data_IF_179100435703
#
_entry.id   IF_179100435703
#
_cell.length_a   1.000
_cell.length_b   1.000
_cell.length_c   1.000
_cell.angle_alpha   90.00
_cell.angle_beta   90.00
_cell.angle_gamma   90.00
#
_symmetry.space_group_name_H-M   'P 1'
#
loop_
_entity.id
_entity.type
_entity.pdbx_description
1 polymer ?
#
# COMPACT_ATOMS: atom_id res chain seq x y z
N UNK A 1 15.43 -41.05 -33.37
CA UNK A 1 16.43 -40.79 -34.35
C UNK A 1 16.01 -39.03 -35.31
N UNK A 2 16.05 -38.11 -34.86
CA UNK A 2 15.85 -36.78 -34.97
C UNK A 2 15.54 -36.43 -36.17
N UNK A 3 14.89 -35.29 -36.53
CA UNK A 3 14.95 -34.12 -37.31
C UNK A 3 14.66 -33.06 -37.22
N UNK A 4 15.83 -32.46 -37.04
CA UNK A 4 16.27 -30.72 -36.75
C UNK A 4 15.69 -29.97 -38.58
N UNK A 5 15.07 -29.09 -38.42
CA UNK A 5 14.92 -28.12 -39.30
C UNK A 5 15.21 -26.42 -39.58
N UNK A 6 15.48 -26.06 -40.23
CA UNK A 6 16.56 -24.76 -39.16
C UNK A 6 16.46 -23.70 -38.89
N UNK A 7 17.41 -23.33 -38.13
CA UNK A 7 17.73 -22.23 -37.28
C UNK A 7 18.39 -20.77 -38.49
N UNK A 8 17.57 -19.54 -38.88
CA UNK A 8 18.60 -18.43 -39.53
C UNK A 8 19.25 -17.89 -38.45
N UNK A 9 20.49 -18.00 -39.31
CA UNK A 9 21.82 -17.31 -38.72
C UNK A 9 21.92 -15.63 -38.94
N UNK A 10 23.01 -14.98 -38.68
CA UNK A 10 22.59 -13.46 -38.20
C UNK A 10 22.95 -12.49 -39.29
N UNK A 11 22.40 -11.56 -39.71
CA UNK A 11 22.44 -10.16 -40.72
C UNK A 11 23.54 -9.61 -39.93
N UNK A 12 24.74 -9.44 -40.38
CA UNK A 12 25.72 -8.07 -40.15
C UNK A 12 25.12 -7.25 -41.74
N UNK A 13 24.78 -6.05 -41.34
CA UNK A 13 24.89 -4.85 -42.19
C UNK A 13 25.73 -3.54 -41.37
N UNK A 14 26.77 -3.39 -41.21
CA UNK A 14 27.34 -2.40 -41.39
C UNK A 14 26.73 -0.41 -40.77
N UNK A 15 27.33 0.02 -40.31
CA UNK A 15 28.45 1.37 -40.67
C UNK A 15 27.07 2.59 -40.33
N UNK A 16 26.79 3.64 -39.38
CA UNK A 16 26.75 4.62 -39.54
C UNK A 16 27.27 5.93 -38.08
N UNK A 17 28.75 6.28 -38.80
CA UNK A 17 29.74 7.03 -37.99
C UNK A 17 28.53 8.58 -38.20
N UNK A 18 28.17 9.29 -36.52
CA UNK A 18 27.28 10.21 -36.67
C UNK A 18 27.64 10.76 -35.58
N UNK A 19 28.73 11.74 -35.40
CA UNK A 19 29.08 12.56 -34.31
C UNK A 19 27.59 13.44 -33.32
N UNK A 20 27.56 13.70 -32.28
CA UNK A 20 26.29 14.26 -31.49
C UNK A 20 26.94 14.74 -30.52
N UNK A 21 27.84 15.25 -30.32
CA UNK A 21 28.57 16.48 -29.43
C UNK A 21 27.16 17.32 -29.32
N UNK A 22 26.47 17.09 -27.95
CA UNK A 22 25.61 18.21 -27.65
C UNK A 22 24.62 18.00 -26.31
N UNK A 23 24.82 18.95 -25.47
CA UNK A 23 23.36 19.18 -24.13
C UNK A 23 24.25 18.85 -23.05
N UNK A 24 24.84 19.51 -22.29
CA UNK A 24 24.60 20.08 -20.76
C UNK A 24 23.68 20.85 -20.95
N UNK A 25 22.85 20.08 -19.65
CA UNK A 25 21.75 20.55 -18.78
C UNK A 25 21.44 19.91 -17.96
N UNK A 26 21.62 20.19 -16.39
CA UNK A 26 21.68 21.21 -16.11
C UNK A 26 20.25 21.19 -16.19
N UNK A 27 19.20 20.76 -15.19
CA UNK A 27 17.56 21.48 -14.69
C UNK A 27 16.95 20.33 -14.82
N UNK A 28 16.82 19.44 -13.66
CA UNK A 28 16.30 17.71 -13.88
C UNK A 28 15.20 18.29 -12.47
N UNK A 29 15.37 18.57 -11.58
CA UNK A 29 15.11 17.76 -9.92
C UNK A 29 13.26 18.51 -9.86
N UNK A 30 13.15 19.57 -10.90
CA UNK A 30 11.64 20.60 -10.51
C UNK A 30 10.67 19.58 -11.27
N UNK A 31 10.97 18.80 -12.62
CA UNK A 31 10.02 18.47 -13.20
C UNK A 31 10.02 17.32 -13.16
N UNK A 32 11.11 16.00 -12.10
CA UNK A 32 10.63 14.88 -11.37
C UNK A 32 9.62 15.04 -10.24
N UNK A 33 9.66 16.09 -9.36
CA UNK A 33 8.89 15.89 -8.31
C UNK A 33 7.17 16.22 -8.89
N UNK A 34 6.90 17.40 -9.80
CA UNK A 34 5.65 17.51 -10.26
C UNK A 34 5.55 16.29 -10.98
N UNK A 35 6.11 15.27 -11.77
CA UNK A 35 5.70 14.30 -12.42
C UNK A 35 5.52 13.64 -11.29
N UNK A 36 5.83 12.99 -10.05
CA UNK A 36 6.02 12.21 -9.51
C UNK A 36 4.45 12.94 -8.42
N UNK A 37 4.02 13.84 -8.37
CA UNK A 37 3.20 14.15 -7.63
C UNK A 37 1.72 14.05 -8.50
N UNK A 38 1.86 14.10 -9.62
CA UNK A 38 0.82 14.22 -10.77
C UNK A 38 0.64 12.66 -10.81
N UNK A 39 1.99 11.54 -10.75
CA UNK A 39 1.30 10.30 -10.96
C UNK A 39 0.67 9.61 -9.07
N UNK A 40 1.21 10.08 -8.68
CA UNK A 40 0.68 9.75 -6.95
C UNK A 40 -1.03 9.91 -6.80
N UNK A 41 -1.29 11.64 -7.45
CA UNK A 41 -2.93 12.03 -7.62
C UNK A 41 -3.81 11.23 -8.13
N UNK A 42 -3.02 10.80 -9.12
CA UNK A 42 -3.49 10.05 -10.54
C UNK A 42 -3.84 8.73 -10.15
N UNK A 43 -2.94 8.07 -9.69
CA UNK A 43 -3.11 6.88 -8.92
C UNK A 43 -4.55 6.84 -7.67
N UNK A 44 -4.62 7.75 -7.04
CA UNK A 44 -5.48 7.99 -5.98
C UNK A 44 -6.32 8.00 -6.52
N UNK A 45 -6.96 8.88 -7.60
CA UNK A 45 -8.07 8.85 -8.06
C UNK A 45 -8.84 7.60 -8.59
N UNK A 46 -8.00 7.03 -9.72
CA UNK A 46 -8.06 5.64 -10.28
C UNK A 46 -8.15 4.28 -9.03
N UNK A 47 -7.62 5.02 -8.30
CA UNK A 47 -7.79 3.84 -6.94
C UNK A 47 -9.35 3.79 -6.35
N UNK A 48 -9.95 5.26 -6.00
CA UNK A 48 -11.07 5.20 -5.32
C UNK A 48 -12.09 4.98 -6.43
N UNK A 49 -11.62 5.08 -7.76
CA UNK A 49 -12.62 4.93 -8.41
C UNK A 49 -12.90 3.60 -9.25
N UNK A 50 -11.54 2.66 -8.88
CA UNK A 50 -12.00 1.17 -9.10
C UNK A 50 -11.82 0.34 -7.94
N UNK A 51 -12.44 1.02 -6.21
CA UNK A 51 -11.81 0.30 -5.50
C UNK A 51 -12.80 -0.43 -5.37
N UNK A 52 -14.54 -0.23 -5.15
CA UNK A 52 -15.45 -1.03 -5.02
C UNK A 52 -15.73 -1.96 -5.81
N UNK A 53 -14.70 -1.78 -7.28
CA UNK A 53 -14.47 -3.36 -8.55
C UNK A 53 -13.89 -4.49 -7.72
N UNK A 54 -12.75 -3.81 -6.89
CA UNK A 54 -11.83 -4.70 -6.64
C UNK A 54 -11.60 -4.80 -4.93
N UNK A 55 -12.38 -4.35 -4.37
CA UNK A 55 -12.54 -4.77 -2.88
C UNK A 55 -14.01 -5.08 -3.16
N UNK A 56 -14.16 -5.90 -3.15
CA UNK A 56 -15.32 -7.02 -2.64
C UNK A 56 -15.53 -7.61 -1.28
N UNK A 57 -16.52 -7.43 -0.58
CA UNK A 57 -16.28 -7.62 1.43
C UNK A 57 -16.38 -9.66 0.53
N UNK A 58 -15.13 -10.29 1.18
CA UNK A 58 -15.04 -11.48 0.97
C UNK A 58 -15.66 -12.17 2.05
N UNK A 59 -15.91 -13.84 1.84
CA UNK A 59 -16.60 -14.78 2.22
C UNK A 59 -15.62 -14.32 3.99
N UNK A 60 -14.21 -14.19 3.88
CA UNK A 60 -13.20 -14.28 5.10
C UNK A 60 -13.42 -13.19 5.52
N UNK A 61 -13.74 -12.14 5.19
CA UNK A 61 -14.39 -10.86 6.13
C UNK A 61 -15.49 -11.37 7.49
N UNK A 62 -16.25 -12.42 6.67
CA UNK A 62 -17.73 -12.91 7.83
C UNK A 62 -16.68 -13.82 8.91
N UNK A 63 -16.40 -14.85 8.54
CA UNK A 63 -15.82 -15.65 8.95
C UNK A 63 -14.38 -14.96 10.67
N UNK A 64 -14.00 -13.69 9.43
CA UNK A 64 -12.97 -13.35 10.35
C UNK A 64 -14.16 -12.75 11.39
N UNK A 65 -14.84 -11.59 11.21
CA UNK A 65 -16.38 -10.95 12.59
C UNK A 65 -16.50 -11.78 12.97
N UNK A 66 -17.20 -13.07 13.08
CA UNK A 66 -17.73 -14.21 14.01
C UNK A 66 -16.62 -14.75 14.57
N UNK A 67 -15.26 -14.78 14.65
CA UNK A 67 -13.97 -15.19 15.12
C UNK A 67 -13.94 -14.18 16.25
N UNK A 68 -13.93 -13.07 16.08
CA UNK A 68 -13.11 -12.35 16.53
C UNK A 68 -14.48 -12.11 17.91
N UNK A 69 -16.02 -11.95 17.48
CA UNK A 69 -17.22 -11.86 18.20
C UNK A 69 -17.03 -13.16 19.10
N UNK A 70 -16.75 -14.35 18.94
CA UNK A 70 -16.35 -15.47 19.91
C UNK A 70 -15.36 -15.45 21.20
N UNK A 71 -14.23 -14.24 20.17
CA UNK A 71 -13.01 -14.24 21.24
C UNK A 71 -13.76 -13.09 22.13
N UNK A 72 -14.78 -12.60 22.53
CA UNK A 72 -15.33 -11.59 23.36
C UNK A 72 -15.04 -11.60 25.09
N UNK A 73 -14.95 -12.66 25.24
CA UNK A 73 -14.53 -13.46 26.83
C UNK A 73 -13.25 -12.96 27.11
N UNK A 74 -12.28 -12.50 26.43
CA UNK A 74 -10.71 -12.43 26.64
C UNK A 74 -10.62 -11.22 27.33
N UNK A 75 -9.89 -11.12 28.44
CA UNK A 75 -9.56 -10.13 28.71
C UNK A 75 -7.92 -9.75 28.64
N UNK A 76 -7.41 -8.68 28.71
CA UNK A 76 -5.95 -8.08 28.25
C UNK A 76 -5.37 -8.60 29.04
N UNK A 77 -5.41 -9.93 30.13
CA UNK A 77 -4.01 -10.59 30.80
C UNK A 77 -4.24 -11.65 30.20
N UNK A 78 -5.60 -12.43 29.57
CA UNK A 78 -5.09 -13.58 28.69
C UNK A 78 -4.45 -13.31 27.59
N UNK A 79 -4.34 -12.48 26.82
CA UNK A 79 -3.44 -11.91 25.59
C UNK A 79 -2.37 -11.49 26.16
N UNK A 80 -1.79 -11.11 27.26
CA UNK A 80 -0.17 -10.92 27.62
C UNK A 80 -0.10 -9.33 27.52
N UNK A 81 -1.38 -8.69 27.31
CA UNK A 81 -0.85 -7.17 27.04
C UNK A 81 -0.18 -6.34 28.29
N UNK A 82 0.73 -5.79 28.24
CA UNK A 82 1.67 -4.83 29.51
C UNK A 82 0.46 -4.47 30.12
N UNK A 83 0.52 -3.72 31.51
CA UNK A 83 0.02 -3.45 32.30
C UNK A 83 -0.16 -1.51 31.68
N UNK A 84 0.81 -1.15 31.20
CA UNK A 84 1.01 0.06 30.67
C UNK A 84 -0.04 0.21 29.69
N UNK A 85 -0.18 -0.61 28.68
CA UNK A 85 -1.09 -0.99 27.55
C UNK A 85 -2.76 -1.23 28.28
N UNK A 86 -2.79 -1.17 29.38
CA UNK A 86 -3.99 -1.79 29.91
C UNK A 86 -5.48 -0.69 29.93
N UNK A 87 -5.08 0.88 29.75
CA UNK A 87 -5.17 1.92 29.92
C UNK A 87 -6.53 2.32 28.95
N UNK A 88 -7.86 2.03 29.24
CA UNK A 88 -8.79 2.20 28.54
C UNK A 88 -9.28 3.45 27.60
N UNK A 89 -8.43 4.38 28.32
CA UNK A 89 -8.72 5.54 27.04
C UNK A 89 -7.74 5.45 25.72
N UNK A 90 -6.38 5.01 25.62
CA UNK A 90 -5.71 4.38 24.44
C UNK A 90 -6.13 3.63 23.46
N UNK A 91 -6.80 2.48 23.96
CA UNK A 91 -7.74 1.52 23.31
C UNK A 91 -9.16 2.44 22.56
N UNK A 92 -9.61 3.27 23.47
CA UNK A 92 -11.22 3.73 22.89
C UNK A 92 -10.39 4.59 21.84
N UNK A 93 -9.78 5.17 21.68
CA UNK A 93 -9.06 6.53 20.59
C UNK A 93 -8.55 5.32 19.10
N UNK A 94 -7.53 4.14 20.07
CA UNK A 94 -7.21 3.56 19.14
C UNK A 94 -8.36 2.79 17.76
N UNK A 95 -9.41 2.14 18.75
CA UNK A 95 -10.70 1.49 17.81
C UNK A 95 -11.42 2.07 17.17
N UNK A 96 -11.51 3.80 17.46
CA UNK A 96 -12.22 4.36 16.40
C UNK A 96 -11.68 4.98 15.81
N UNK A 97 -9.95 5.02 15.70
CA UNK A 97 -9.30 5.46 13.98
C UNK A 97 -9.58 3.87 13.31
N UNK A 98 -9.65 2.72 14.20
CA UNK A 98 -9.75 1.49 13.26
C UNK A 98 -11.48 1.42 12.58
N UNK A 99 -12.19 1.93 13.30
CA UNK A 99 -13.61 1.90 12.77
C UNK A 99 -13.59 3.09 11.46
N UNK A 100 -12.94 4.10 11.61
CA UNK A 100 -12.82 4.93 10.16
C UNK A 100 -12.59 3.84 8.92
N UNK A 101 -11.69 2.75 9.34
CA UNK A 101 -11.01 2.25 8.14
C UNK A 101 -11.90 1.91 7.13
N UNK A 102 -13.30 1.53 7.35
CA UNK A 102 -14.28 1.06 6.32
C UNK A 102 -14.97 2.11 5.80
N UNK A 103 -14.50 3.16 6.19
CA UNK A 103 -15.01 4.73 5.19
C UNK A 103 -13.85 4.74 4.12
N UNK A 104 -12.93 4.19 4.28
CA UNK A 104 -11.46 4.43 3.50
C UNK A 104 -11.24 3.84 2.14
N UNK A 105 -11.39 4.48 0.99
CA UNK A 105 -11.31 4.18 -0.17
C UNK A 105 -9.53 3.98 -1.15
N UNK A 106 -8.70 4.30 -0.54
CA UNK A 106 -7.30 4.66 -0.90
C UNK A 106 -6.82 3.62 0.08
N UNK A 107 -5.65 2.64 -0.31
CA UNK A 107 -4.89 1.73 0.61
C UNK A 107 -4.06 2.49 1.32
N UNK A 108 -3.36 3.74 0.99
CA UNK A 108 -2.45 4.89 1.23
C UNK A 108 -2.92 5.57 2.86
N UNK A 109 -4.86 5.93 2.47
CA UNK A 109 -4.86 6.72 3.76
C UNK A 109 -5.52 5.41 4.78
N UNK A 110 -5.91 4.13 4.39
CA UNK A 110 -6.05 3.18 5.02
C UNK A 110 -4.87 2.51 5.87
N UNK A 111 -3.61 2.46 5.47
CA UNK A 111 -2.20 2.68 6.42
C UNK A 111 -1.85 3.82 6.78
N UNK A 112 -2.25 4.79 6.54
CA UNK A 112 -2.01 5.93 7.60
C UNK A 112 -3.11 5.62 9.16
N UNK A 113 -4.08 5.67 8.48
CA UNK A 113 -5.32 5.17 9.60
C UNK A 113 -4.76 4.29 11.09
N UNK A 114 -4.03 3.12 9.70
CA UNK A 114 -3.72 1.80 11.15
C UNK A 114 -2.48 2.97 11.26
N UNK A 115 -1.89 3.31 10.77
CA UNK A 115 -0.95 3.92 11.71
C UNK A 115 -0.89 4.72 12.63
N UNK A 116 -1.86 5.64 12.37
CA UNK A 116 -2.44 6.11 14.00
C UNK A 116 -3.15 5.99 14.82
N UNK A 117 -3.88 4.61 14.75
CA UNK A 117 -4.29 3.71 15.34
C UNK A 117 -3.35 3.05 16.07
N UNK A 118 -2.02 2.62 16.15
CA UNK A 118 -1.15 2.26 16.75
C UNK A 118 -0.08 3.42 17.43
N UNK A 119 -0.18 4.72 16.76
CA UNK A 119 0.23 5.67 17.50
C UNK A 119 -0.68 6.15 18.68
N UNK A 120 -1.97 5.88 18.73
CA UNK A 120 -2.80 6.47 19.73
C UNK A 120 -2.54 5.10 20.94
N UNK A 121 -2.33 4.29 20.45
CA UNK A 121 -2.33 2.93 21.40
C UNK A 121 -1.33 2.80 22.24
N UNK A 122 0.05 3.62 21.82
CA UNK A 122 1.14 3.74 22.49
C UNK A 122 1.82 4.93 22.81
N UNK A 123 0.26 6.02 23.27
CA UNK A 123 0.65 7.01 23.75
C UNK A 123 1.47 8.08 22.84
N UNK A 124 1.75 7.61 21.46
CA UNK A 124 2.74 8.63 21.26
C UNK A 124 1.78 10.08 20.69
N UNK A 125 0.38 9.99 20.61
CA UNK A 125 0.34 11.43 20.34
C UNK A 125 -1.30 11.45 21.63
N UNK A 126 -0.64 11.69 22.91
CA UNK A 126 -1.40 11.78 23.99
C UNK A 126 -1.24 12.97 24.54
#
# INVERSE_FOLDING_TARGET
SPSAGPRPGPAKSESGAGGGRGGGGGGGDGLDETSTLLRSQLRDLLTRQVYHSLFARSADDEHVAQHLLSLRHLTPADLGVARTLSEPSLWLAATQQLRSLDSITTPSAGLQCILRSWDALLGVLG
#
